data_IF_231583363068
#
_entry.id   IF_231583363068
#
_cell.length_a   1.000
_cell.length_b   1.000
_cell.length_c   1.000
_cell.angle_alpha   90.00
_cell.angle_beta   90.00
_cell.angle_gamma   90.00
#
_symmetry.space_group_name_H-M   'P 1'
#
loop_
_entity.id
_entity.type
_entity.pdbx_description
1 polymer ?
#
# COMPACT_ATOMS: atom_id res chain seq x y z
N UNK A 1 -47.50 29.81 5.66
CA UNK A 1 -46.96 28.86 4.96
C UNK A 1 -45.53 28.86 5.39
N UNK A 2 -44.58 28.26 6.07
CA UNK A 2 -43.26 28.62 6.16
C UNK A 2 -42.55 27.69 5.32
N UNK A 3 -41.91 28.21 4.32
CA UNK A 3 -40.93 27.68 3.04
C UNK A 3 -39.73 27.05 3.84
N UNK A 4 -39.54 25.62 3.80
CA UNK A 4 -38.55 25.15 4.57
C UNK A 4 -37.72 25.50 3.10
N UNK A 5 -36.83 25.76 4.07
CA UNK A 5 -35.60 26.29 2.87
C UNK A 5 -34.61 24.70 2.60
N UNK A 6 -34.05 24.64 1.00
CA UNK A 6 -33.77 23.29 0.59
C UNK A 6 -32.80 22.80 2.10
N UNK A 7 -32.46 21.78 1.97
CA UNK A 7 -31.04 21.52 3.09
C UNK A 7 -30.06 21.28 2.26
N UNK A 8 -28.55 22.08 2.63
CA UNK A 8 -27.50 22.25 1.64
C UNK A 8 -27.20 20.36 1.49
N UNK A 9 -27.26 20.35 -0.25
CA UNK A 9 -26.69 18.73 -0.49
C UNK A 9 -25.12 18.68 -0.02
N UNK A 10 -24.61 18.22 0.76
CA UNK A 10 -23.47 18.09 0.90
C UNK A 10 -22.38 17.78 -1.16
N UNK A 11 -22.11 18.62 -1.34
CA UNK A 11 -21.09 18.20 -2.16
C UNK A 11 -20.30 16.70 -2.78
N UNK A 12 -20.24 15.77 -3.30
CA UNK A 12 -19.69 14.57 -3.28
C UNK A 12 -18.26 14.94 -3.01
N UNK A 13 -17.27 14.13 -2.04
CA UNK A 13 -16.16 14.79 -2.02
C UNK A 13 -15.60 14.44 -2.99
N UNK A 14 -14.97 15.16 -3.89
CA UNK A 14 -14.32 14.85 -4.87
C UNK A 14 -12.83 13.95 -4.56
N UNK A 15 -13.03 12.65 -4.94
CA UNK A 15 -11.75 11.43 -4.52
C UNK A 15 -10.12 12.56 -5.53
N UNK A 16 -9.25 12.16 -4.58
CA UNK A 16 -8.20 12.73 -4.91
C UNK A 16 -7.86 12.47 -6.36
N UNK A 17 -7.47 13.61 -7.47
CA UNK A 17 -7.04 12.94 -8.81
C UNK A 17 -8.12 12.73 -9.75
N UNK A 18 -9.98 12.77 -9.32
CA UNK A 18 -10.66 12.70 -10.09
C UNK A 18 -11.38 13.98 -10.14
N UNK A 19 -12.12 14.22 -11.61
CA UNK A 19 -12.60 15.84 -12.15
C UNK A 19 -14.13 15.46 -11.80
N UNK A 20 -14.61 16.49 -12.22
CA UNK A 20 -16.28 16.38 -11.96
C UNK A 20 -16.86 15.53 -12.65
N UNK A 21 -16.57 15.22 -13.88
CA UNK A 21 -17.14 14.52 -14.85
C UNK A 21 -16.75 12.81 -14.33
N UNK A 22 -16.23 12.66 -13.29
CA UNK A 22 -15.66 11.36 -12.63
C UNK A 22 -14.38 10.33 -13.39
N UNK A 23 -13.75 11.62 -14.13
CA UNK A 23 -13.00 10.71 -14.41
C UNK A 23 -11.71 11.32 -14.14
N UNK A 24 -10.08 10.50 -14.29
CA UNK A 24 -8.98 10.82 -13.58
C UNK A 24 -8.58 12.31 -14.18
N UNK A 25 -8.24 13.26 -13.32
CA UNK A 25 -7.20 14.51 -13.90
C UNK A 25 -6.17 14.04 -14.60
N UNK A 26 -5.82 14.71 -14.96
CA UNK A 26 -4.23 14.37 -15.84
C UNK A 26 -3.02 14.08 -14.62
N UNK A 27 -3.06 14.67 -13.61
CA UNK A 27 -2.06 14.58 -12.02
C UNK A 27 -2.67 13.58 -11.87
N UNK A 28 -4.26 13.14 -11.52
CA UNK A 28 -4.34 12.35 -10.67
C UNK A 28 -4.17 10.65 -11.43
N UNK A 29 -4.17 10.64 -13.03
CA UNK A 29 -3.49 9.89 -13.98
C UNK A 29 -2.41 9.07 -13.92
N UNK A 30 -1.54 11.09 -13.78
CA UNK A 30 0.01 10.58 -13.65
C UNK A 30 0.32 9.49 -12.26
N UNK A 31 -0.70 10.70 -10.74
CA UNK A 31 0.13 9.61 -9.85
C UNK A 31 -0.44 8.36 -9.27
N UNK A 32 -1.42 7.88 -10.11
CA UNK A 32 -2.24 6.15 -10.22
C UNK A 32 -1.34 5.74 -10.56
N UNK A 33 -0.62 5.94 -11.95
CA UNK A 33 0.29 4.98 -12.62
C UNK A 33 1.45 5.01 -11.68
N UNK A 34 2.27 6.28 -11.31
CA UNK A 34 3.11 5.70 -10.92
C UNK A 34 3.67 4.99 -9.52
N UNK A 35 2.22 5.57 -8.51
CA UNK A 35 2.46 4.44 -7.57
C UNK A 35 2.40 3.37 -7.96
N UNK A 36 1.19 2.83 -8.63
CA UNK A 36 1.25 1.59 -9.19
C UNK A 36 2.55 1.04 -9.60
N UNK A 37 3.34 1.68 -10.05
CA UNK A 37 4.62 1.04 -10.80
C UNK A 37 5.56 0.87 -9.47
N UNK A 38 5.56 2.27 -8.90
CA UNK A 38 6.30 2.06 -7.80
C UNK A 38 5.56 0.44 -6.48
N UNK A 39 4.63 0.50 -6.50
CA UNK A 39 3.65 -0.64 -5.80
C UNK A 39 3.89 -2.17 -6.23
N UNK A 40 4.27 -1.68 -7.55
CA UNK A 40 4.94 -3.42 -8.42
C UNK A 40 6.05 -3.58 -8.70
N UNK A 41 6.71 -3.08 -8.32
CA UNK A 41 8.86 -2.44 -8.38
C UNK A 41 9.16 -2.58 -7.32
N UNK A 42 8.81 -2.07 -6.22
CA UNK A 42 8.56 -2.99 -4.73
C UNK A 42 8.35 -4.13 -3.84
N UNK A 43 6.95 -4.44 -4.44
CA UNK A 43 6.36 -5.53 -3.65
C UNK A 43 6.34 -6.83 -4.07
N UNK A 44 6.80 -6.70 -5.41
CA UNK A 44 6.71 -7.94 -6.19
C UNK A 44 7.82 -8.66 -5.63
N UNK A 45 9.72 -7.76 -6.13
CA UNK A 45 10.49 -8.81 -6.46
C UNK A 45 10.60 -8.77 -4.46
N UNK A 46 10.03 -8.34 -3.61
CA UNK A 46 9.78 -8.42 -2.03
C UNK A 46 9.69 -9.91 -1.52
N UNK A 47 8.09 -10.01 -2.25
CA UNK A 47 7.45 -11.10 -2.05
C UNK A 47 8.16 -12.37 -2.93
N UNK A 48 8.51 -12.69 -4.01
CA UNK A 48 9.76 -13.41 -4.24
C UNK A 48 10.97 -13.81 -3.38
N UNK A 49 11.64 -12.33 -2.69
CA UNK A 49 12.49 -12.52 -2.17
C UNK A 49 11.86 -13.34 -0.71
N UNK A 50 11.03 -12.92 0.12
CA UNK A 50 10.37 -13.35 1.35
C UNK A 50 10.13 -15.00 0.80
N UNK A 51 9.13 -15.75 -0.12
CA UNK A 51 9.22 -16.89 -0.78
C UNK A 51 10.96 -17.51 -0.67
N UNK A 52 11.66 -17.06 -0.91
CA UNK A 52 12.81 -17.82 -1.32
C UNK A 52 13.69 -18.09 -0.07
N UNK A 53 13.79 -16.98 0.66
CA UNK A 53 14.70 -16.99 2.22
C UNK A 53 13.47 -17.90 3.08
N UNK A 54 12.48 -18.16 2.89
CA UNK A 54 11.29 -19.02 3.77
C UNK A 54 11.76 -20.21 3.25
N UNK A 55 11.92 -20.50 1.99
CA UNK A 55 12.06 -22.23 1.15
C UNK A 55 13.19 -22.91 1.44
N UNK A 56 14.22 -21.81 1.78
CA UNK A 56 15.69 -21.83 2.21
C UNK A 56 16.00 -22.03 3.60
N UNK A 57 14.93 -21.77 4.55
CA UNK A 57 14.81 -21.54 5.61
C UNK A 57 15.15 -23.00 6.10
N UNK A 58 13.71 -23.74 5.10
CA UNK A 58 13.11 -25.39 5.46
C UNK A 58 14.07 -25.99 5.70
N UNK A 59 14.97 -25.69 4.27
CA UNK A 59 16.23 -26.28 4.16
C UNK A 59 16.80 -26.81 5.47
N UNK A 60 17.04 -25.58 6.38
CA UNK A 60 18.38 -25.77 7.48
C UNK A 60 18.05 -25.67 8.94
N UNK A 61 16.27 -25.94 9.23
CA UNK A 61 16.22 -26.63 10.00
C UNK A 61 16.73 -27.14 11.41
N UNK A 62 17.51 -28.73 10.52
CA UNK A 62 17.70 -29.64 11.10
C UNK A 62 19.30 -29.45 10.75
N UNK A 63 19.80 -28.30 10.79
CA UNK A 63 21.44 -28.83 11.07
C UNK A 63 22.03 -27.39 11.32
N UNK A 64 21.26 -26.12 11.20
CA UNK A 64 21.15 -24.81 11.78
C UNK A 64 20.37 -23.69 12.27
N UNK A 65 19.61 -24.03 13.23
CA UNK A 65 18.20 -23.53 13.37
C UNK A 65 18.36 -22.05 14.00
N UNK A 66 19.57 -21.68 14.24
CA UNK A 66 20.08 -19.71 13.80
C UNK A 66 19.84 -19.18 12.89
N UNK A 67 20.15 -20.14 12.04
CA UNK A 67 20.43 -19.84 10.64
C UNK A 67 19.14 -19.42 9.86
N UNK A 68 18.27 -21.29 10.24
CA UNK A 68 17.11 -20.73 9.78
C UNK A 68 16.16 -19.79 10.54
N UNK A 69 16.18 -19.40 11.66
CA UNK A 69 15.54 -18.38 12.13
C UNK A 69 15.42 -16.81 11.53
N UNK A 70 17.15 -17.22 11.19
CA UNK A 70 17.09 -15.59 10.86
C UNK A 70 16.80 -15.43 9.30
N UNK A 71 16.93 -16.67 8.38
CA UNK A 71 15.97 -16.67 7.37
C UNK A 71 14.76 -16.24 7.45
N UNK A 72 13.62 -16.78 8.41
CA UNK A 72 12.57 -16.62 8.74
C UNK A 72 12.08 -15.48 8.85
N UNK A 73 12.82 -14.58 9.98
CA UNK A 73 12.52 -13.11 10.25
C UNK A 73 13.10 -12.47 8.79
N UNK A 74 14.02 -12.61 8.09
CA UNK A 74 14.38 -11.82 6.62
C UNK A 74 12.55 -11.64 5.78
N UNK A 75 12.38 -13.04 5.80
CA UNK A 75 11.60 -13.12 4.91
C UNK A 75 10.43 -12.43 5.54
N UNK A 76 9.85 -12.44 6.42
CA UNK A 76 8.97 -11.83 7.20
C UNK A 76 9.49 -10.28 6.96
N UNK A 77 10.72 -9.46 7.39
CA UNK A 77 10.87 -8.27 7.09
C UNK A 77 10.54 -7.64 5.69
N UNK A 78 11.35 -8.52 4.18
CA UNK A 78 10.70 -8.44 2.88
C UNK A 78 8.83 -7.86 3.05
N UNK A 79 8.05 -8.81 3.60
CA UNK A 79 6.37 -8.72 3.38
C UNK A 79 5.70 -7.26 4.42
N UNK A 80 6.57 -7.55 5.94
CA UNK A 80 6.24 -6.50 6.51
C UNK A 80 6.51 -5.18 6.65
N UNK A 81 8.17 -4.87 6.36
CA UNK A 81 8.25 -3.78 6.22
C UNK A 81 7.62 -2.39 5.63
N UNK A 82 7.19 -3.09 3.94
CA UNK A 82 6.60 -2.50 2.95
C UNK A 82 5.69 -2.16 3.30
N UNK A 83 4.99 -3.10 3.51
CA UNK A 83 3.05 -3.22 4.55
C UNK A 83 3.18 -1.70 5.68
N UNK A 84 4.26 -1.24 6.41
CA UNK A 84 4.11 -0.61 7.45
C UNK A 84 4.30 0.67 7.07
N UNK A 85 5.60 0.58 5.94
CA UNK A 85 5.96 2.15 5.41
C UNK A 85 4.50 2.40 4.04
N UNK A 86 3.73 1.68 3.97
CA UNK A 86 2.29 1.57 2.93
C UNK A 86 1.48 2.86 3.99
N UNK A 87 1.37 2.15 5.06
CA UNK A 87 0.36 2.40 6.07
C UNK A 87 0.51 3.50 6.64
N UNK A 88 1.72 3.84 7.02
CA UNK A 88 2.35 5.31 7.93
C UNK A 88 2.37 6.02 6.50
N UNK A 89 2.61 5.83 5.27
CA UNK A 89 2.22 7.07 4.48
C UNK A 89 1.28 7.07 4.32
N UNK A 90 -0.07 6.08 4.02
CA UNK A 90 -1.46 6.83 4.01
C UNK A 90 -2.23 7.18 5.18
N UNK A 91 -1.61 6.97 6.48
CA UNK A 91 -1.78 7.79 7.44
C UNK A 91 -1.51 9.48 7.44
N UNK A 92 -0.32 9.46 6.89
CA UNK A 92 0.34 10.78 7.05
C UNK A 92 -0.75 11.73 5.95
N UNK A 93 -0.82 11.43 4.64
CA UNK A 93 -1.71 11.62 3.35
C UNK A 93 -3.15 12.19 4.55
N UNK A 94 -4.00 11.39 5.01
CA UNK A 94 -4.80 11.60 5.62
C UNK A 94 -5.10 12.47 6.42
N UNK A 95 -3.85 13.01 7.24
CA UNK A 95 -4.03 13.95 8.19
C UNK A 95 -3.25 14.96 7.51
N UNK A 96 -2.73 15.38 6.64
CA UNK A 96 -2.40 16.32 5.79
C UNK A 96 -3.22 16.74 4.78
N UNK A 97 -4.27 16.21 4.13
CA UNK A 97 -5.83 16.65 3.12
C UNK A 97 -6.66 17.35 4.75
#
# INVERSE_FOLDING_TARGET
MTETAPAPVSAPSLAFGIGPDGTYTRSGQVAAFVLGLLTTFAFLPLTVVAALLYTRAETRFAEDPARARALVNWSWLCITVPVVIAVAAAVVLTLTM
#
